data_IF_964142131953
#
_entry.id   IF_964142131953
#
_cell.length_a   1.000
_cell.length_b   1.000
_cell.length_c   1.000
_cell.angle_alpha   90.00
_cell.angle_beta   90.00
_cell.angle_gamma   90.00
#
_symmetry.space_group_name_H-M   'P 1'
#
loop_
_entity.id
_entity.type
_entity.pdbx_description
1 polymer ?
#
# COMPACT_ATOMS: atom_id res chain seq x y z
N UNK A 1 38.11 -38.46 -5.34
CA UNK A 1 37.50 -38.50 -6.73
C UNK A 1 35.86 -38.26 -6.53
N UNK A 2 35.97 -36.53 -6.74
CA UNK A 2 34.44 -36.49 -6.45
C UNK A 2 34.34 -35.33 -7.85
N UNK A 3 33.43 -35.84 -8.39
CA UNK A 3 32.85 -35.36 -9.56
C UNK A 3 32.07 -34.34 -9.43
N UNK A 4 32.04 -33.32 -9.31
CA UNK A 4 31.86 -32.10 -9.57
C UNK A 4 30.58 -32.30 -11.44
N UNK A 5 29.08 -32.81 -10.78
CA UNK A 5 28.57 -32.96 -12.41
C UNK A 5 28.02 -31.26 -12.83
N UNK A 6 28.44 -30.61 -13.18
CA UNK A 6 28.15 -29.53 -13.74
C UNK A 6 26.93 -29.69 -14.39
N UNK A 7 25.55 -29.18 -13.73
CA UNK A 7 24.46 -28.67 -14.20
C UNK A 7 24.43 -28.15 -15.94
N UNK A 8 25.08 -28.65 -17.09
CA UNK A 8 24.48 -27.89 -18.27
C UNK A 8 23.22 -27.13 -18.02
N UNK A 9 22.87 -26.09 -17.45
CA UNK A 9 21.56 -25.78 -17.33
C UNK A 9 21.39 -24.91 -18.94
N UNK A 10 20.69 -25.92 -19.78
CA UNK A 10 20.17 -25.58 -21.22
C UNK A 10 19.01 -24.16 -20.72
N UNK A 11 19.15 -22.98 -19.94
CA UNK A 11 18.18 -22.38 -19.89
C UNK A 11 17.51 -21.94 -21.39
N UNK A 12 16.41 -22.05 -21.93
CA UNK A 12 16.01 -21.43 -22.51
C UNK A 12 16.38 -19.67 -23.12
N UNK A 13 17.37 -20.54 -24.10
CA UNK A 13 17.35 -18.37 -24.37
C UNK A 13 15.96 -18.18 -24.76
N UNK A 14 15.65 -17.22 -23.39
CA UNK A 14 14.91 -16.25 -23.45
C UNK A 14 14.98 -15.11 -24.55
N UNK A 15 14.64 -15.49 -25.82
CA UNK A 15 14.89 -14.27 -26.70
C UNK A 15 14.39 -13.00 -25.83
N UNK A 16 15.34 -12.07 -26.20
CA UNK A 16 14.42 -10.48 -25.92
C UNK A 16 12.94 -9.90 -26.44
N UNK A 17 12.78 -10.55 -27.03
CA UNK A 17 11.83 -10.63 -27.97
C UNK A 17 10.09 -11.10 -27.27
N UNK A 18 10.72 -12.35 -26.40
CA UNK A 18 9.22 -12.48 -24.92
C UNK A 18 9.49 -11.97 -24.19
N UNK A 19 10.03 -10.71 -23.96
CA UNK A 19 10.19 -10.07 -22.89
C UNK A 19 9.56 -8.44 -23.08
N UNK A 20 9.70 -7.87 -24.34
CA UNK A 20 9.27 -6.87 -24.52
C UNK A 20 7.49 -6.59 -24.88
N UNK A 21 6.47 -7.62 -24.38
CA UNK A 21 5.41 -7.49 -24.68
C UNK A 21 4.69 -7.43 -23.20
N UNK A 22 4.77 -6.83 -22.22
CA UNK A 22 3.76 -6.45 -21.06
C UNK A 22 3.59 -4.94 -21.57
N UNK A 23 2.28 -5.06 -21.86
CA UNK A 23 1.44 -3.67 -21.90
C UNK A 23 1.54 -3.03 -20.94
N UNK A 24 1.54 -2.04 -20.82
CA UNK A 24 1.41 -0.89 -19.23
C UNK A 24 -0.32 -1.05 -19.07
N UNK A 25 -0.62 -1.45 -19.92
CA UNK A 25 -2.21 -1.54 -19.10
C UNK A 25 -2.31 -3.04 -18.42
N UNK A 26 -1.32 -4.60 -18.95
CA UNK A 26 -1.53 -5.50 -18.10
C UNK A 26 -0.37 -5.21 -16.84
N UNK A 27 0.37 -4.39 -16.67
CA UNK A 27 0.93 -3.92 -15.65
C UNK A 27 0.56 -3.05 -14.50
N UNK A 28 -0.43 -2.78 -15.20
CA UNK A 28 -1.66 -1.84 -14.01
C UNK A 28 -2.49 -2.71 -14.09
N UNK A 29 -2.94 -4.11 -14.46
CA UNK A 29 -3.91 -4.79 -14.23
C UNK A 29 -3.39 -6.05 -13.12
N UNK A 30 -2.42 -5.89 -12.86
CA UNK A 30 -1.73 -6.84 -12.26
C UNK A 30 -1.38 -6.15 -10.81
N UNK A 31 -1.32 -4.62 -10.57
CA UNK A 31 -0.68 -4.31 -9.60
C UNK A 31 -2.20 -4.19 -9.08
N UNK A 32 -3.33 -3.56 -9.60
CA UNK A 32 -4.85 -3.80 -8.69
C UNK A 32 -5.36 -4.74 -8.71
N UNK A 33 -4.94 -5.91 -9.50
CA UNK A 33 -5.11 -7.53 -8.99
C UNK A 33 -4.68 -7.59 -7.29
N UNK A 34 -2.97 -7.45 -7.61
CA UNK A 34 -1.99 -7.31 -6.38
C UNK A 34 -3.43 -6.52 -5.04
N UNK A 35 -3.12 -5.36 -5.31
CA UNK A 35 -3.63 -4.23 -3.96
C UNK A 35 -4.98 -4.88 -3.83
N UNK A 36 -5.94 -5.53 -4.54
CA UNK A 36 -7.26 -6.14 -3.81
C UNK A 36 -7.26 -7.26 -3.39
N UNK A 37 -6.07 -8.67 -3.51
CA UNK A 37 -5.76 -9.11 -2.75
C UNK A 37 -5.22 -8.88 -1.77
N UNK A 38 -4.41 -8.29 -1.34
CA UNK A 38 -3.72 -7.50 -0.33
C UNK A 38 -4.76 -6.81 0.42
N UNK A 39 -6.12 -6.03 -0.05
CA UNK A 39 -7.03 -4.95 0.97
C UNK A 39 -8.12 -6.78 1.32
N UNK A 40 -8.07 -7.60 0.63
CA UNK A 40 -9.04 -8.63 0.69
C UNK A 40 -8.18 -9.82 1.76
N UNK A 41 -7.28 -9.80 2.24
CA UNK A 41 -6.31 -10.80 3.19
C UNK A 41 -6.63 -9.74 4.60
N UNK A 42 -6.59 -8.05 4.31
CA UNK A 42 -6.84 -7.52 5.75
C UNK A 42 -7.88 -7.03 6.16
N UNK A 43 -9.23 -6.86 4.94
CA UNK A 43 -10.67 -6.99 5.79
C UNK A 43 -11.22 -8.64 6.29
N UNK A 44 -10.13 -9.40 5.68
CA UNK A 44 -10.74 -10.87 7.01
C UNK A 44 -10.89 -11.13 8.02
N UNK A 45 -9.41 -10.37 8.96
CA UNK A 45 -9.27 -10.67 10.24
C UNK A 45 -9.74 -9.64 10.75
N UNK A 46 -10.08 -8.47 9.97
CA UNK A 46 -11.24 -7.16 10.61
C UNK A 46 -12.99 -7.60 10.84
N UNK A 47 -13.08 -8.16 9.55
CA UNK A 47 -14.51 -8.55 9.90
C UNK A 47 -14.82 -9.51 11.49
N UNK A 48 -13.94 -10.36 11.21
CA UNK A 48 -13.62 -11.33 12.55
C UNK A 48 -13.80 -10.72 13.65
N UNK A 49 -12.84 -9.70 13.65
CA UNK A 49 -13.20 -9.04 14.87
C UNK A 49 -14.23 -7.44 15.13
N UNK A 50 -14.43 -7.19 14.15
CA UNK A 50 -15.66 -5.97 14.10
C UNK A 50 -16.77 -6.72 13.60
N UNK A 51 -17.21 -7.38 13.45
CA UNK A 51 -18.51 -8.44 12.57
C UNK A 51 -18.99 -7.10 11.69
N UNK A 52 -18.31 -5.69 11.59
CA UNK A 52 -18.66 -5.06 10.65
C UNK A 52 -18.12 -5.28 9.00
N UNK A 53 -19.21 -5.02 7.89
CA UNK A 53 -18.70 -5.24 6.89
C UNK A 53 -18.30 -4.18 6.09
N UNK A 54 -17.29 -4.12 5.57
CA UNK A 54 -16.89 -3.38 4.57
C UNK A 54 -17.26 -3.12 3.02
N UNK A 55 -18.17 -2.10 2.65
CA UNK A 55 -18.73 -1.73 1.56
C UNK A 55 -17.97 -0.79 0.91
N UNK A 56 -17.55 -0.96 -0.14
CA UNK A 56 -17.16 -0.34 -1.47
C UNK A 56 -18.18 0.07 -2.14
N UNK A 57 -19.40 1.33 -2.11
CA UNK A 57 -19.82 1.60 -3.42
C UNK A 57 -18.84 2.22 -4.40
N UNK A 58 -18.92 1.68 -5.54
CA UNK A 58 -18.13 2.57 -6.73
C UNK A 58 -19.00 4.15 -6.70
N UNK A 59 -19.82 4.28 -6.10
CA UNK A 59 -19.91 6.22 -6.15
C UNK A 59 -19.62 6.49 -4.42
N UNK A 60 -18.77 6.00 -3.91
CA UNK A 60 -18.48 6.57 -2.96
C UNK A 60 -16.95 6.83 -2.98
N UNK A 61 -16.46 8.15 -2.45
CA UNK A 61 -15.03 8.69 -2.43
C UNK A 61 -14.62 7.73 -1.32
N UNK A 62 -13.25 6.79 -1.86
CA UNK A 62 -12.67 6.07 -1.17
C UNK A 62 -11.16 7.01 -0.47
N UNK A 63 -11.79 7.06 0.80
CA UNK A 63 -10.93 8.74 1.56
C UNK A 63 -11.62 8.39 3.32
N UNK A 64 -10.58 8.81 4.02
CA UNK A 64 -11.24 8.88 5.65
C UNK A 64 -11.72 10.39 5.48
N UNK A 65 -12.47 10.96 5.71
CA UNK A 65 -13.53 12.16 6.28
C UNK A 65 -12.57 12.76 7.48
N UNK A 66 -11.16 13.68 7.20
CA UNK A 66 -10.80 14.03 8.45
C UNK A 66 -11.67 15.43 8.99
N UNK A 67 -12.85 15.53 8.88
CA UNK A 67 -13.02 16.75 9.21
C UNK A 67 -13.73 16.48 10.49
N UNK A 68 -13.63 15.29 10.59
CA UNK A 68 -14.37 14.27 11.94
C UNK A 68 -13.42 14.47 12.99
N UNK A 69 -12.26 14.20 12.35
CA UNK A 69 -10.47 13.69 13.30
C UNK A 69 -10.38 14.88 13.70
N UNK A 70 -10.24 14.00 15.46
CA UNK A 70 -9.84 15.43 16.62
C UNK A 70 -8.28 15.08 16.70
N UNK A 71 -7.56 15.34 16.51
CA UNK A 71 -6.18 15.56 17.05
C UNK A 71 -5.63 16.05 18.70
N UNK A 72 -5.09 14.73 19.19
CA UNK A 72 -5.37 14.31 20.65
C UNK A 72 -4.09 15.41 21.06
N UNK A 73 -3.56 16.26 20.46
CA UNK A 73 -2.44 17.35 20.56
C UNK A 73 -2.79 18.21 21.00
N UNK A 74 -3.35 18.90 19.71
CA UNK A 74 -4.09 20.49 20.08
C UNK A 74 -5.74 20.63 20.10
N UNK A 75 -6.24 19.51 19.98
CA UNK A 75 -7.84 18.72 20.40
C UNK A 75 -8.67 19.49 19.25
N UNK A 76 -7.98 20.18 17.63
CA UNK A 76 -8.37 20.83 16.70
C UNK A 76 -8.73 19.46 15.86
N UNK A 77 -10.19 19.91 15.56
CA UNK A 77 -10.53 19.20 14.14
C UNK A 77 -9.46 19.06 12.91
N UNK A 78 -9.45 17.97 11.84
CA UNK A 78 -9.07 18.03 10.75
C UNK A 78 -7.57 17.70 10.28
N UNK A 79 -7.10 17.12 11.28
CA UNK A 79 -5.84 16.76 11.45
C UNK A 79 -5.48 15.57 12.16
N UNK A 80 -4.64 14.79 11.60
CA UNK A 80 -4.20 13.57 12.90
C UNK A 80 -2.88 14.18 14.17
N UNK A 81 -2.68 13.64 14.99
CA UNK A 81 -1.60 13.91 15.73
C UNK A 81 -0.63 13.92 15.04
N UNK A 82 -0.49 13.41 14.50
CA UNK A 82 0.61 13.15 13.59
C UNK A 82 1.58 14.59 12.94
N UNK A 83 0.54 15.10 12.21
CA UNK A 83 0.44 16.16 11.35
C UNK A 83 0.27 17.65 12.08
N UNK A 84 0.09 17.56 13.30
CA UNK A 84 0.00 18.71 13.76
C UNK A 84 1.04 19.67 14.30
N UNK A 85 1.45 20.61 13.80
CA UNK A 85 2.27 21.20 13.63
C UNK A 85 2.79 22.31 15.19
N UNK A 86 2.30 21.87 15.81
CA UNK A 86 2.05 22.75 17.09
C UNK A 86 3.65 22.66 18.03
N UNK A 87 4.42 21.75 17.70
CA UNK A 87 5.37 21.54 17.96
C UNK A 87 6.96 21.88 17.10
N UNK A 88 6.77 22.44 15.86
CA UNK A 88 7.67 22.71 14.99
C UNK A 88 8.40 24.40 15.44
N UNK A 89 7.90 24.59 15.85
CA UNK A 89 7.61 27.01 16.35
C UNK A 89 8.72 27.55 17.45
N UNK A 90 8.87 26.29 18.39
CA UNK A 90 9.51 27.04 19.91
C UNK A 90 10.88 27.14 19.60
N UNK A 91 11.27 26.60 18.66
CA UNK A 91 13.22 27.34 18.23
C UNK A 91 13.45 28.43 18.10
N UNK A 92 12.65 29.42 18.45
CA UNK A 92 13.55 31.00 18.04
C UNK A 92 13.74 31.31 19.70
N UNK A 93 15.20 31.09 20.34
CA UNK A 93 15.88 31.82 20.91
C UNK A 93 16.43 32.54 20.88
N UNK A 94 16.12 33.47 20.72
CA UNK A 94 16.99 34.69 20.95
C UNK A 94 16.89 35.37 22.03
N UNK A 95 17.85 35.19 22.93
CA UNK A 95 18.10 36.30 23.92
C UNK A 95 19.56 36.03 24.74
#
# INVERSE_FOLDING_TARGET
>A
MFSFFANQSSSPQLDNKDLEQINQDDLEAMDLKWQVAMLSMRVKPFYKKTRRKLEFNGKERVGFDKTKVECFTCYRRGHFSKDCRTARNSGNKSR
#
